data_IF_538710717855
#
_entry.id   IF_538710717855
#
_cell.length_a   1.000
_cell.length_b   1.000
_cell.length_c   1.000
_cell.angle_alpha   90.00
_cell.angle_beta   90.00
_cell.angle_gamma   90.00
#
_symmetry.space_group_name_H-M   'P 1'
#
loop_
_entity.id
_entity.type
_entity.pdbx_description
1 polymer ?
#
# COMPACT_ATOMS: atom_id res chain seq x y z
N UNK A 1 14.27 21.25 31.88
CA UNK A 1 14.81 21.28 30.28
C UNK A 1 15.59 20.57 29.53
N UNK A 2 16.84 20.02 30.77
CA UNK A 2 18.00 19.35 29.93
C UNK A 2 17.55 18.03 29.92
N UNK A 3 16.44 17.31 30.88
CA UNK A 3 16.51 15.79 30.26
C UNK A 3 15.36 15.49 29.29
N UNK A 4 14.47 16.40 28.86
CA UNK A 4 13.62 16.29 27.63
C UNK A 4 14.17 16.24 26.45
N UNK A 5 15.30 16.77 26.14
CA UNK A 5 16.35 16.95 25.13
C UNK A 5 16.95 15.39 25.35
N UNK A 6 17.48 14.91 26.63
CA UNK A 6 18.41 13.50 26.22
C UNK A 6 16.85 12.19 26.27
N UNK A 7 15.74 12.18 27.21
CA UNK A 7 15.20 11.35 26.57
C UNK A 7 14.70 11.80 24.93
N UNK A 8 14.40 12.76 24.33
CA UNK A 8 14.06 12.68 22.72
C UNK A 8 15.11 12.49 22.12
N UNK A 9 16.29 12.31 22.49
CA UNK A 9 17.73 11.67 21.68
C UNK A 9 17.41 10.17 21.86
N UNK A 10 17.14 9.82 23.30
CA UNK A 10 17.40 8.47 23.22
C UNK A 10 16.04 7.83 22.64
N UNK A 11 14.87 8.19 22.48
CA UNK A 11 13.93 7.76 21.80
C UNK A 11 14.22 7.63 20.39
N UNK A 12 14.50 8.66 20.28
CA UNK A 12 15.26 8.89 18.37
C UNK A 12 16.14 7.40 18.27
N UNK A 13 17.55 7.80 19.11
CA UNK A 13 18.30 7.06 18.58
C UNK A 13 17.97 5.30 18.67
N UNK A 14 17.24 4.97 20.03
CA UNK A 14 16.64 3.74 20.15
C UNK A 14 15.23 3.47 18.78
N UNK A 15 14.45 4.26 18.41
CA UNK A 15 13.68 4.28 17.23
C UNK A 15 14.57 3.94 15.90
N UNK A 16 15.74 5.19 15.60
CA UNK A 16 16.30 4.99 14.32
C UNK A 16 16.87 3.48 13.58
N UNK A 17 17.04 2.79 15.35
CA UNK A 17 17.45 1.31 15.15
C UNK A 17 16.54 0.21 14.86
N UNK A 18 15.69 0.73 15.78
CA UNK A 18 14.44 -0.18 15.22
C UNK A 18 13.85 -0.29 14.05
N UNK A 19 13.64 0.91 13.42
CA UNK A 19 13.00 1.68 12.07
C UNK A 19 14.09 0.85 10.70
N UNK A 20 15.60 1.17 11.27
CA UNK A 20 16.06 0.50 10.02
C UNK A 20 16.42 -1.26 9.80
N UNK A 21 15.73 -1.69 10.66
CA UNK A 21 15.94 -3.31 11.05
C UNK A 21 14.11 -3.94 10.35
N UNK A 22 13.25 -2.56 10.83
CA UNK A 22 11.42 -2.98 10.50
C UNK A 22 11.22 -2.54 8.83
N UNK A 23 12.17 -1.32 8.62
CA UNK A 23 11.74 -1.47 7.48
C UNK A 23 12.41 -2.06 6.28
N UNK A 24 13.62 -2.29 6.43
CA UNK A 24 13.66 -3.53 5.90
C UNK A 24 13.03 -5.26 5.82
N UNK A 25 12.45 -5.33 6.70
CA UNK A 25 11.46 -6.09 6.68
C UNK A 25 9.86 -6.06 6.29
N UNK A 26 9.31 -4.46 6.16
CA UNK A 26 8.33 -4.19 5.54
C UNK A 26 8.65 -4.57 3.76
N UNK A 27 10.30 -4.01 3.64
CA UNK A 27 10.39 -3.87 2.30
C UNK A 27 10.24 -5.61 1.31
N UNK A 28 10.25 -6.75 2.17
CA UNK A 28 10.61 -7.70 1.55
C UNK A 28 9.42 -8.44 1.58
N UNK A 29 8.23 -7.78 2.99
CA UNK A 29 6.70 -8.53 2.44
C UNK A 29 6.12 -7.83 1.41
N UNK A 30 6.36 -6.24 1.09
CA UNK A 30 5.92 -5.81 0.52
C UNK A 30 6.09 -6.34 -0.99
N UNK A 31 7.50 -6.95 -1.30
CA UNK A 31 7.48 -7.24 -2.81
C UNK A 31 7.39 -8.70 -3.08
N UNK A 32 6.99 -10.13 -1.79
CA UNK A 32 6.25 -10.84 -1.83
C UNK A 32 4.72 -10.35 -2.04
N UNK A 33 4.10 -9.66 -1.32
CA UNK A 33 2.67 -8.90 -1.78
C UNK A 33 2.49 -8.74 -2.90
N UNK A 34 3.59 -7.86 -3.92
CA UNK A 34 3.42 -7.91 -5.31
C UNK A 34 3.46 -8.96 -5.99
N UNK A 35 4.28 -9.80 -5.78
CA UNK A 35 4.11 -11.17 -6.33
C UNK A 35 2.87 -11.43 -6.11
N UNK A 36 2.46 -12.35 -5.33
CA UNK A 36 1.72 -13.28 -4.62
C UNK A 36 -0.41 -12.42 -5.60
N UNK A 37 0.00 -10.98 -5.53
CA UNK A 37 -1.34 -10.43 -5.79
C UNK A 37 -1.48 -10.38 -7.84
N UNK A 38 -0.16 -10.49 -8.45
CA UNK A 38 0.22 -10.85 -10.02
C UNK A 38 -0.16 -12.17 -10.15
N UNK A 39 0.30 -12.86 -9.54
CA UNK A 39 -0.35 -14.64 -9.24
C UNK A 39 -1.57 -14.97 -9.63
N UNK A 40 -1.86 -14.25 -8.14
CA UNK A 40 -3.63 -14.29 -7.70
C UNK A 40 -4.43 -13.77 -8.88
N UNK A 41 -4.21 -12.52 -9.73
CA UNK A 41 -4.54 -11.91 -11.13
C UNK A 41 -4.34 -12.57 -12.21
N UNK A 42 -3.28 -13.17 -12.19
CA UNK A 42 -3.07 -14.31 -13.71
C UNK A 42 -3.91 -15.57 -13.75
N UNK A 43 -4.35 -15.96 -12.49
CA UNK A 43 -5.47 -17.22 -11.64
C UNK A 43 -6.73 -17.10 -12.45
N UNK A 44 -7.10 -15.45 -11.76
CA UNK A 44 -8.72 -15.61 -11.67
C UNK A 44 -9.43 -14.27 -12.24
N UNK A 45 -8.90 -14.59 -14.09
CA UNK A 45 -8.99 -13.37 -15.08
C UNK A 45 -10.53 -13.81 -15.38
N UNK A 46 -11.36 -14.18 -14.60
CA UNK A 46 -12.68 -15.05 -15.17
C UNK A 46 -13.61 -13.96 -14.38
N UNK A 47 -13.31 -14.05 -13.24
CA UNK A 47 -14.48 -12.88 -12.39
C UNK A 47 -14.04 -12.13 -12.05
N UNK A 48 -14.55 -10.72 -12.22
CA UNK A 48 -14.02 -9.66 -12.26
C UNK A 48 -14.14 -8.93 -11.07
N UNK A 49 -14.60 -8.99 -10.26
CA UNK A 49 -14.46 -8.53 -8.64
C UNK A 49 -13.15 -9.53 -8.28
N UNK A 50 -12.62 -10.74 -8.58
CA UNK A 50 -11.45 -10.82 -8.22
C UNK A 50 -10.33 -10.33 -8.58
N UNK A 51 -10.13 -9.71 -10.07
CA UNK A 51 -9.43 -8.76 -10.60
C UNK A 51 -9.53 -7.50 -9.91
N UNK A 52 -10.55 -6.95 -9.34
CA UNK A 52 -10.80 -5.54 -8.70
C UNK A 52 -10.01 -5.67 -7.13
N UNK A 53 -10.34 -6.73 -6.38
CA UNK A 53 -9.76 -7.29 -4.98
C UNK A 53 -7.93 -7.53 -5.10
N UNK A 54 -7.95 -8.51 -6.31
CA UNK A 54 -6.17 -8.47 -6.73
C UNK A 54 -5.49 -6.91 -6.82
N UNK A 55 -6.06 -6.11 -8.11
CA UNK A 55 -5.80 -4.77 -7.62
C UNK A 55 -5.59 -3.85 -6.54
N UNK A 56 -6.46 -4.13 -5.96
CA UNK A 56 -6.32 -3.24 -4.51
C UNK A 56 -5.50 -3.98 -3.73
N UNK A 57 -5.05 -5.28 -3.45
CA UNK A 57 -3.99 -5.68 -2.91
C UNK A 57 -2.11 -5.21 -3.37
N UNK A 58 -2.10 -4.79 -5.21
CA UNK A 58 -1.05 -4.75 -5.27
C UNK A 58 -0.94 -3.17 -5.11
N UNK A 59 -2.13 -2.43 -4.90
CA UNK A 59 -1.84 -0.95 -4.79
C UNK A 59 -1.25 -0.48 -3.28
N UNK A 60 -1.91 -1.66 -2.17
CA UNK A 60 -2.07 -1.41 -1.02
C UNK A 60 -0.35 -1.84 -1.04
N UNK A 61 0.02 -3.00 -1.13
CA UNK A 61 1.82 -3.70 -1.80
C UNK A 61 2.73 -2.31 -2.34
N UNK A 62 2.32 -1.52 -3.15
CA UNK A 62 2.90 -0.66 -3.50
C UNK A 62 2.76 0.91 -2.16
N UNK A 63 2.05 0.97 -1.34
CA UNK A 63 1.74 1.88 -0.60
C UNK A 63 3.07 1.56 0.48
N UNK A 64 2.91 0.03 0.68
CA UNK A 64 3.72 -0.03 1.49
C UNK A 64 5.27 0.09 1.28
N UNK A 65 5.75 -0.06 -0.19
CA UNK A 65 7.09 0.34 -0.38
C UNK A 65 7.53 1.43 -0.76
N UNK A 66 6.31 2.68 -1.01
CA UNK A 66 6.55 3.78 -0.92
C UNK A 66 7.25 4.40 0.34
N UNK A 67 6.52 3.94 1.66
CA UNK A 67 6.71 3.87 2.73
C UNK A 67 8.09 3.62 3.58
N UNK A 68 8.43 2.21 2.89
CA UNK A 68 9.80 2.11 3.23
C UNK A 68 10.70 2.48 2.59
N UNK A 69 10.35 2.81 1.14
CA UNK A 69 11.55 3.86 0.54
C UNK A 69 11.67 5.57 1.16
N UNK A 70 10.51 6.06 1.41
CA UNK A 70 10.54 7.55 2.45
C UNK A 70 11.12 8.21 3.61
N UNK A 71 11.76 6.87 4.73
CA UNK A 71 11.89 7.12 6.11
C UNK A 71 13.16 8.03 6.13
N UNK A 72 13.48 9.04 5.17
CA UNK A 72 14.59 10.01 5.16
C UNK A 72 13.77 11.44 4.67
N UNK A 73 12.39 11.32 4.00
CA UNK A 73 12.31 12.65 3.28
C UNK A 73 10.98 12.98 3.53
N UNK A 74 11.11 14.41 4.26
CA UNK A 74 9.92 15.15 4.90
C UNK A 74 8.64 15.42 3.99
N UNK A 75 8.60 14.94 2.96
CA UNK A 75 7.42 14.92 2.28
C UNK A 75 6.52 13.71 1.87
N UNK A 76 7.28 12.73 2.35
CA UNK A 76 6.86 11.24 2.41
C UNK A 76 4.86 11.05 2.42
N UNK A 77 4.82 12.04 3.72
CA UNK A 77 3.04 11.83 3.88
C UNK A 77 2.01 12.37 3.25
N UNK A 78 2.50 13.37 2.37
CA UNK A 78 1.01 14.02 1.43
C UNK A 78 1.21 12.84 0.14
N UNK A 79 2.08 12.57 -0.05
CA UNK A 79 2.17 11.72 -1.55
C UNK A 79 1.82 10.39 -1.30
N UNK A 80 1.39 9.41 -0.12
CA UNK A 80 1.19 8.52 0.10
C UNK A 80 -0.43 8.99 0.24
N UNK A 81 -0.85 9.91 1.41
CA UNK A 81 -2.54 10.19 1.07
C UNK A 81 -3.12 10.58 -0.26
N UNK A 82 -2.33 10.73 -0.92
CA UNK A 82 -2.51 10.89 -2.18
C UNK A 82 -2.72 9.61 -3.34
N UNK A 83 -1.63 8.62 -2.97
CA UNK A 83 -2.55 7.72 -4.04
C UNK A 83 -3.19 6.73 -3.42
N UNK A 84 -3.17 7.05 -2.00
CA UNK A 84 -3.97 5.88 -1.25
C UNK A 84 -5.96 6.60 -2.07
N UNK A 85 -6.09 7.87 -1.56
CA UNK A 85 -7.62 8.47 -2.37
C UNK A 85 -7.70 8.07 -3.51
N UNK A 86 -6.26 8.30 -4.61
CA UNK A 86 -6.58 7.48 -5.99
C UNK A 86 -6.82 6.61 -6.48
N UNK A 87 -6.33 5.37 -5.44
CA UNK A 87 -6.60 3.56 -5.40
C UNK A 87 -7.69 3.59 -5.42
N UNK A 88 -8.56 4.21 -4.12
CA UNK A 88 -10.27 4.33 -3.63
C UNK A 88 -11.14 4.51 -5.22
N UNK A 89 -10.55 5.86 -5.65
CA UNK A 89 -11.13 6.34 -6.77
C UNK A 89 -11.34 5.80 -8.07
N UNK A 90 -10.19 4.91 -8.01
CA UNK A 90 -9.96 3.63 -9.39
C UNK A 90 -10.39 2.33 -9.15
N UNK A 91 -10.98 1.94 -7.80
CA UNK A 91 -11.59 0.91 -7.12
C UNK A 91 -13.09 1.23 -7.62
N UNK A 92 -13.56 2.32 -7.26
CA UNK A 92 -14.87 2.53 -7.13
C UNK A 92 -15.37 3.01 -8.54
N UNK A 93 -14.60 3.53 -9.76
CA UNK A 93 -14.95 3.50 -11.13
C UNK A 93 -15.02 1.63 -11.62
N UNK A 94 -13.92 0.92 -11.28
CA UNK A 94 -14.16 -0.53 -11.50
C UNK A 94 -15.66 -0.90 -11.26
N UNK A 95 -15.87 -0.44 -10.09
CA UNK A 95 -16.60 -1.51 -9.32
C UNK A 95 -18.39 -1.07 -10.23
N UNK A 96 -18.51 0.27 -10.62
CA UNK A 96 -19.82 1.13 -11.19
C UNK A 96 -19.54 0.41 -12.58
N UNK A 97 -18.33 0.31 -13.55
CA UNK A 97 -18.33 -0.66 -14.79
C UNK A 97 -18.92 -2.23 -14.39
N UNK A 98 -18.10 -2.92 -12.70
CA UNK A 98 -18.61 -4.45 -12.90
C UNK A 98 -20.19 -4.12 -12.68
N UNK A 99 -21.14 -3.33 -12.12
CA UNK A 99 -22.60 -3.33 -12.10
C UNK A 99 -23.22 -3.08 -13.15
N UNK A 100 -22.19 -2.12 -14.06
CA UNK A 100 -23.20 -1.81 -15.34
C UNK A 100 -22.86 -2.88 -16.33
N UNK A 101 -22.13 -4.00 -16.62
CA UNK A 101 -21.85 -4.55 -16.99
C UNK A 101 -22.76 -6.09 -16.53
N UNK A 102 -23.40 -6.27 -15.62
CA UNK A 102 -24.41 -7.56 -14.92
C UNK A 102 -25.63 -7.14 -15.57
N UNK A 103 -25.79 -5.47 -15.39
CA UNK A 103 -27.67 -4.83 -16.11
C UNK A 103 -27.12 -5.04 -17.53
N UNK A 104 -26.67 -4.87 -18.78
CA UNK A 104 -26.79 -5.29 -20.28
C UNK A 104 -26.21 -6.77 -20.45
N UNK A 105 -25.41 -7.71 -19.67
CA UNK A 105 -25.15 -9.26 -20.04
C UNK A 105 -26.28 -10.01 -19.57
N UNK A 106 -27.00 -9.37 -18.27
CA UNK A 106 -27.95 -10.21 -17.31
C UNK A 106 -29.48 -10.37 -17.72
N UNK A 107 -29.39 -9.75 -19.34
CA UNK A 107 -30.71 -9.89 -20.32
C UNK A 107 -30.34 -10.85 -21.32
#
# INVERSE_FOLDING_TARGET
>A
LQDRCLYSAFTTLGCELEDMSSVSYLFIVAVFGVGFSVIVLSLQYKHLLGILLSLELMMLSLFLMIVSIGSGFNFEGQLCLILITLSACEASLGLAVLVSLIRTHGN
#
